data_IF_245784552701
#
_entry.id   IF_245784552701
#
_cell.length_a   1.000
_cell.length_b   1.000
_cell.length_c   1.000
_cell.angle_alpha   90.00
_cell.angle_beta   90.00
_cell.angle_gamma   90.00
#
_symmetry.space_group_name_H-M   'P 1'
#
loop_
_entity.id
_entity.type
_entity.pdbx_description
1 polymer ?
#
# COMPACT_ATOMS: atom_id res chain seq x y z
N UNK A 1 -24.99 9.32 -10.29
CA UNK A 1 -24.20 10.48 -10.03
C UNK A 1 -25.64 11.15 -9.73
N UNK A 2 -25.22 12.80 -8.72
CA UNK A 2 -26.17 13.84 -9.28
C UNK A 2 -25.69 14.91 -9.97
N UNK A 3 -24.93 14.50 -11.21
CA UNK A 3 -25.01 15.47 -12.38
C UNK A 3 -23.46 16.30 -12.03
N UNK A 4 -22.75 15.69 -10.85
CA UNK A 4 -21.24 16.13 -10.78
C UNK A 4 -20.31 15.73 -11.73
N UNK A 5 -19.70 16.51 -12.75
CA UNK A 5 -18.75 15.88 -13.72
C UNK A 5 -16.94 16.10 -13.20
N UNK A 6 -16.31 15.37 -13.74
CA UNK A 6 -15.13 15.68 -13.69
C UNK A 6 -14.47 16.73 -14.02
N UNK A 7 -14.82 17.21 -15.21
CA UNK A 7 -14.39 18.87 -15.59
C UNK A 7 -14.93 19.94 -15.29
N UNK A 8 -15.90 19.74 -14.25
CA UNK A 8 -16.83 20.53 -13.41
C UNK A 8 -16.48 20.85 -12.24
N UNK A 9 -15.93 19.83 -11.50
CA UNK A 9 -15.54 19.68 -9.74
C UNK A 9 -14.74 17.87 -9.70
N UNK A 10 -13.62 17.80 -9.85
CA UNK A 10 -12.97 16.95 -10.03
C UNK A 10 -13.07 16.20 -8.44
N UNK A 11 -13.17 15.08 -8.47
CA UNK A 11 -13.76 14.60 -6.84
C UNK A 11 -12.21 13.33 -6.90
N UNK A 12 -11.34 13.50 -5.88
CA UNK A 12 -10.37 12.44 -5.27
C UNK A 12 -10.61 11.10 -4.25
N UNK A 13 -10.72 10.17 -4.48
CA UNK A 13 -11.02 9.23 -3.59
C UNK A 13 -9.43 8.41 -3.24
N UNK A 14 -9.74 8.09 -1.49
CA UNK A 14 -8.67 7.33 -0.99
C UNK A 14 -8.74 6.18 -0.72
N UNK A 15 -10.23 5.62 -1.45
CA UNK A 15 -10.31 4.06 -0.92
C UNK A 15 -11.57 3.51 -2.14
N UNK A 16 -11.30 3.85 -3.36
CA UNK A 16 -12.23 3.34 -3.85
C UNK A 16 -11.04 2.38 -4.99
N UNK A 17 -11.00 0.73 -5.27
CA UNK A 17 -10.32 0.61 -6.04
C UNK A 17 -10.95 -0.49 -7.04
N UNK A 18 -10.29 -1.12 -8.34
CA UNK A 18 -10.91 -1.51 -9.24
C UNK A 18 -12.26 -2.57 -8.77
N UNK A 19 -11.80 -3.46 -8.12
CA UNK A 19 -13.06 -4.18 -6.95
C UNK A 19 -14.09 -3.47 -6.46
N UNK A 20 -14.21 -2.38 -6.12
CA UNK A 20 -15.39 -1.56 -6.46
C UNK A 20 -15.94 -1.41 -7.38
N UNK A 21 -15.64 -0.81 -8.71
CA UNK A 21 -15.69 -0.04 -9.56
C UNK A 21 -16.59 -1.47 -10.58
N UNK A 22 -15.61 -2.67 -10.59
CA UNK A 22 -16.29 -4.10 -11.10
C UNK A 22 -18.11 -3.79 -10.64
N UNK A 23 -18.22 -3.72 -9.53
CA UNK A 23 -19.58 -3.68 -9.22
C UNK A 23 -20.36 -2.41 -9.17
N UNK A 24 -19.98 -1.57 -10.39
CA UNK A 24 -20.65 -0.17 -10.34
C UNK A 24 -20.54 0.16 -11.86
N UNK A 25 -21.48 0.90 -12.37
CA UNK A 25 -21.79 1.99 -13.62
C UNK A 25 -20.41 2.81 -13.56
N UNK A 26 -19.47 2.68 -14.40
CA UNK A 26 -18.41 3.70 -14.19
C UNK A 26 -18.45 4.65 -15.23
N UNK A 27 -19.76 4.91 -16.01
CA UNK A 27 -19.80 5.83 -16.70
C UNK A 27 -20.02 7.27 -15.91
N UNK A 28 -20.75 7.38 -15.00
CA UNK A 28 -20.70 8.48 -14.55
C UNK A 28 -19.18 9.01 -13.50
N UNK A 29 -18.38 8.45 -13.44
CA UNK A 29 -17.08 8.27 -12.81
C UNK A 29 -16.01 8.61 -13.43
N UNK A 30 -16.07 8.49 -14.80
CA UNK A 30 -15.10 8.70 -15.90
C UNK A 30 -14.24 9.73 -15.12
N UNK A 31 -13.34 10.19 -15.70
CA UNK A 31 -12.29 11.21 -15.08
C UNK A 31 -12.06 11.89 -13.49
N UNK A 32 -12.83 11.47 -12.47
CA UNK A 32 -12.36 11.65 -11.25
C UNK A 32 -11.72 10.94 -11.22
N UNK A 33 -10.94 11.17 -9.71
CA UNK A 33 -9.08 11.12 -9.77
C UNK A 33 -9.65 9.28 -8.57
N UNK A 34 -8.50 8.79 -8.03
CA UNK A 34 -7.99 7.93 -7.24
C UNK A 34 -6.66 7.75 -6.37
N UNK A 35 -6.27 8.02 -5.27
CA UNK A 35 -4.96 7.55 -5.10
C UNK A 35 -4.61 7.00 -4.39
N UNK A 36 -3.42 6.01 -5.20
CA UNK A 36 -3.12 4.36 -4.14
C UNK A 36 -1.86 4.41 -4.45
N UNK A 37 -1.23 3.07 -3.75
CA UNK A 37 0.15 2.48 -4.05
C UNK A 37 0.13 1.90 -5.09
N UNK A 38 -0.91 1.53 -5.91
CA UNK A 38 -0.92 0.73 -6.71
C UNK A 38 -2.01 0.63 -7.65
N UNK A 39 -2.25 0.17 -8.93
CA UNK A 39 -3.38 0.05 -9.97
C UNK A 39 -3.15 -1.35 -10.66
N UNK A 40 -3.73 -2.02 -10.30
CA UNK A 40 -3.76 -3.49 -11.52
C UNK A 40 -3.03 -2.87 -13.34
N UNK A 41 -3.94 -1.91 -13.46
CA UNK A 41 -3.01 -0.96 -15.20
C UNK A 41 -1.87 -0.80 -15.02
N UNK A 42 -1.12 -1.04 -14.39
CA UNK A 42 0.52 -0.41 -13.90
C UNK A 42 1.55 -1.42 -15.43
N UNK A 43 2.14 -1.19 -15.92
CA UNK A 43 2.59 -1.39 -16.89
C UNK A 43 4.09 -2.03 -16.10
N UNK A 44 4.03 -3.44 -15.86
CA UNK A 44 5.30 -4.29 -15.07
C UNK A 44 5.09 -5.59 -15.29
N UNK A 45 6.35 -6.21 -15.72
CA UNK A 45 5.99 -7.54 -16.22
C UNK A 45 5.64 -8.58 -14.81
N UNK A 46 6.49 -8.16 -13.42
CA UNK A 46 6.00 -9.29 -11.97
C UNK A 46 4.10 -8.60 -12.12
N UNK A 47 3.62 -7.61 -12.12
CA UNK A 47 2.32 -7.15 -12.13
C UNK A 47 1.61 -7.97 -12.96
N UNK A 48 1.88 -8.02 -14.54
CA UNK A 48 1.24 -8.83 -15.55
C UNK A 48 1.21 -10.12 -15.13
N UNK A 49 2.35 -11.10 -14.53
CA UNK A 49 2.62 -12.25 -14.12
C UNK A 49 1.11 -12.47 -13.04
N UNK A 50 1.54 -11.71 -11.86
CA UNK A 50 0.67 -11.56 -10.76
C UNK A 50 -0.89 -11.91 -11.38
N UNK A 51 -1.29 -10.97 -12.19
CA UNK A 51 -2.79 -11.14 -12.83
C UNK A 51 -3.17 -12.28 -13.83
N UNK A 52 -1.76 -12.82 -13.94
CA UNK A 52 -2.41 -14.02 -15.32
C UNK A 52 -2.61 -15.05 -13.99
N UNK A 53 -1.34 -15.11 -12.47
CA UNK A 53 -1.70 -16.27 -11.92
C UNK A 53 -2.97 -15.98 -10.80
N UNK A 54 -3.62 -14.83 -10.48
CA UNK A 54 -4.84 -14.43 -9.83
C UNK A 54 -5.87 -14.54 -10.65
N UNK A 55 -5.94 -14.29 -11.97
CA UNK A 55 -6.96 -14.69 -13.05
C UNK A 55 -6.86 -16.37 -12.76
N UNK A 56 -5.63 -17.41 -13.16
CA UNK A 56 -5.84 -18.67 -13.42
C UNK A 56 -6.26 -19.64 -12.22
N UNK A 57 -6.18 -18.84 -10.88
CA UNK A 57 -6.22 -19.33 -9.63
C UNK A 57 -7.94 -19.43 -9.44
N UNK A 58 -8.30 -18.06 -9.27
CA UNK A 58 -9.96 -17.76 -9.50
C UNK A 58 -10.42 -18.17 -10.70
N UNK A 59 -9.96 -18.36 -11.42
CA UNK A 59 -11.08 -19.18 -12.82
C UNK A 59 -11.55 -18.20 -13.63
N UNK A 60 -11.48 -16.72 -13.21
CA UNK A 60 -11.82 -15.58 -13.68
C UNK A 60 -11.39 -15.01 -15.22
N UNK A 61 -10.84 -14.86 -16.14
CA UNK A 61 -10.38 -13.78 -16.86
C UNK A 61 -10.53 -12.21 -16.60
N UNK A 62 -12.02 -12.22 -16.46
CA UNK A 62 -12.35 -10.36 -15.95
C UNK A 62 -11.89 -10.28 -14.43
N UNK A 63 -11.56 -11.03 -13.63
CA UNK A 63 -11.25 -10.65 -12.45
C UNK A 63 -10.22 -9.81 -12.27
N UNK A 64 -10.22 -8.51 -11.20
CA UNK A 64 -9.44 -7.41 -10.91
C UNK A 64 -9.02 -7.85 -9.78
N UNK A 65 -8.14 -7.04 -9.33
CA UNK A 65 -7.13 -6.94 -8.20
C UNK A 65 -6.63 -5.12 -7.44
N UNK A 66 -6.56 -5.21 -6.55
CA UNK A 66 -6.47 -3.82 -5.96
C UNK A 66 -5.30 -3.84 -5.26
N UNK A 67 -4.87 -2.81 -4.77
CA UNK A 67 -4.19 -2.17 -3.66
C UNK A 67 -3.75 -2.81 -2.82
N UNK A 68 -5.07 -3.09 -1.77
CA UNK A 68 -4.66 -4.12 -0.76
C UNK A 68 -4.27 -5.53 -0.97
N UNK A 69 -4.65 -6.28 -2.45
CA UNK A 69 -4.29 -7.04 -2.78
C UNK A 69 -2.63 -7.27 -2.54
N UNK A 70 -2.21 -6.50 -3.64
CA UNK A 70 -0.95 -6.13 -3.84
C UNK A 70 -0.12 -5.56 -2.27
N UNK A 71 -0.46 -5.47 -1.59
CA UNK A 71 -0.27 -5.25 -0.42
C UNK A 71 0.20 -6.33 0.26
N UNK A 72 -0.74 -7.26 0.43
CA UNK A 72 -1.16 -8.64 0.73
C UNK A 72 0.10 -9.93 0.20
N UNK A 73 0.17 -9.56 -1.36
CA UNK A 73 1.45 -9.66 -1.48
C UNK A 73 2.75 -9.80 -1.52
N UNK A 74 3.24 -8.07 -1.06
CA UNK A 74 4.32 -7.73 -0.84
C UNK A 74 4.48 -7.90 1.08
N UNK A 75 3.70 -8.09 1.32
CA UNK A 75 3.54 -7.85 2.86
C UNK A 75 3.70 -10.19 3.41
N UNK A 76 3.56 -10.51 2.64
CA UNK A 76 3.31 -12.17 2.65
C UNK A 76 4.81 -12.57 2.18
N UNK A 77 5.08 -11.86 1.08
CA UNK A 77 6.57 -12.50 0.62
C UNK A 77 7.65 -11.70 1.43
N UNK A 78 7.60 -10.83 2.08
CA UNK A 78 8.62 -10.47 3.26
C UNK A 78 8.24 -11.38 4.61
N UNK A 79 7.36 -11.64 5.26
CA UNK A 79 7.03 -12.62 5.99
C UNK A 79 7.85 -13.71 5.76
N UNK A 80 7.21 -15.03 4.63
CA UNK A 80 7.98 -15.66 3.70
C UNK A 80 9.95 -15.98 3.96
N UNK A 81 10.28 -14.39 3.52
CA UNK A 81 11.84 -14.24 3.92
C UNK A 81 12.22 -14.19 5.55
N UNK A 82 10.99 -13.61 6.10
CA UNK A 82 11.90 -13.59 7.82
C UNK A 82 11.41 -14.41 8.44
N UNK A 83 10.55 -15.33 8.15
CA UNK A 83 10.46 -17.07 8.73
C UNK A 83 11.56 -17.84 8.48
N UNK A 84 12.09 -17.74 6.83
CA UNK A 84 13.15 -18.16 6.58
C UNK A 84 14.11 -17.95 7.05
N UNK A 85 14.75 -16.80 7.53
CA UNK A 85 15.92 -16.11 7.86
C UNK A 85 16.07 -16.30 9.12
N UNK A 86 14.76 -16.50 10.53
CA UNK A 86 14.26 -16.90 11.63
C UNK A 86 15.14 -18.24 11.74
N UNK A 87 14.27 -19.02 10.45
CA UNK A 87 14.40 -20.23 10.76
C UNK A 87 13.08 -20.90 11.60
N UNK A 88 12.18 -19.82 12.34
CA UNK A 88 10.69 -19.88 12.99
C UNK A 88 10.05 -19.28 12.54
N UNK A 89 8.56 -19.72 13.08
CA UNK A 89 7.46 -18.66 12.94
C UNK A 89 6.91 -18.28 14.21
N UNK A 90 8.03 -18.13 15.17
CA UNK A 90 7.59 -17.05 16.41
C UNK A 90 7.79 -15.72 15.83
N UNK A 91 6.63 -15.12 16.48
CA UNK A 91 6.38 -13.71 16.24
C UNK A 91 7.50 -12.95 16.29
N UNK A 92 7.99 -12.87 17.77
CA UNK A 92 8.79 -11.93 17.88
C UNK A 92 10.78 -11.78 17.10
N UNK A 93 10.93 -13.61 17.02
CA UNK A 93 12.03 -13.72 16.17
C UNK A 93 12.01 -13.11 14.77
N UNK A 94 10.86 -13.02 14.02
CA UNK A 94 10.20 -13.08 13.14
C UNK A 94 9.98 -11.66 12.90
N UNK A 95 8.87 -10.50 13.51
CA UNK A 95 9.93 -9.02 13.99
C UNK A 95 10.96 -8.69 13.29
N UNK A 96 12.07 -9.23 14.51
CA UNK A 96 13.15 -9.02 14.61
C UNK A 96 14.06 -9.20 12.87
N UNK A 97 13.95 -10.40 12.67
CA UNK A 97 14.30 -10.71 10.88
C UNK A 97 13.84 -9.66 9.91
N UNK A 98 12.98 -9.41 10.32
CA UNK A 98 11.34 -8.72 8.88
C UNK A 98 12.32 -7.13 8.49
N UNK A 99 12.59 -6.77 9.57
CA UNK A 99 12.99 -4.95 9.16
C UNK A 99 14.48 -5.28 7.93
N UNK A 100 14.70 -4.18 7.09
CA UNK A 100 15.42 -4.57 5.95
C UNK A 100 15.28 -5.09 4.97
N UNK A 101 14.37 -6.26 5.12
CA UNK A 101 13.84 -7.05 4.10
C UNK A 101 13.04 -6.38 2.88
N UNK A 102 13.68 -6.85 1.74
CA UNK A 102 13.22 -6.63 0.52
C UNK A 102 12.81 -7.49 -0.86
N UNK A 103 11.44 -6.82 -1.49
CA UNK A 103 10.71 -7.78 -2.27
C UNK A 103 10.47 -6.85 -3.40
N UNK A 104 10.31 -7.55 -4.39
CA UNK A 104 9.98 -6.45 -5.84
C UNK A 104 8.32 -5.99 -5.47
N UNK A 105 7.76 -4.97 -5.92
CA UNK A 105 6.64 -4.32 -5.90
C UNK A 105 5.82 -4.45 -7.13
N UNK A 106 4.48 -4.49 -6.90
CA UNK A 106 3.91 -4.29 -8.24
C UNK A 106 3.79 -3.67 -9.37
N UNK A 107 4.56 -2.60 -8.69
CA UNK A 107 4.50 -0.99 -9.65
C UNK A 107 6.15 -1.10 -10.54
N UNK A 108 6.90 -2.23 -10.67
CA UNK A 108 8.41 -1.90 -11.06
C UNK A 108 9.40 -1.62 -9.75
N UNK A 109 8.97 -1.64 -8.72
CA UNK A 109 10.21 -0.84 -7.68
C UNK A 109 10.02 -2.25 -6.76
N UNK A 110 11.27 -2.08 -6.11
CA UNK A 110 11.47 -2.88 -4.97
C UNK A 110 10.87 -1.93 -3.49
N UNK A 111 9.90 -2.68 -2.75
CA UNK A 111 9.12 -2.56 -1.25
C UNK A 111 10.13 -3.05 -0.59
N UNK A 112 10.88 -1.93 0.42
CA UNK A 112 11.88 -2.49 1.57
C UNK A 112 10.97 -2.17 3.22
N UNK A 113 10.88 -3.40 3.95
CA UNK A 113 10.66 -3.32 5.51
C UNK A 113 11.33 -2.59 6.22
N UNK A 114 10.55 -1.28 6.76
CA UNK A 114 11.54 -0.16 7.26
C UNK A 114 11.20 -0.79 8.86
N UNK A 115 12.10 0.27 9.80
CA UNK A 115 12.54 0.01 11.09
C UNK A 115 10.97 0.65 12.01
N UNK A 116 9.90 1.15 11.37
CA UNK A 116 8.62 1.80 11.31
C UNK A 116 7.55 0.85 11.00
N UNK A 117 7.96 -0.77 10.78
CA UNK A 117 7.23 -2.07 10.28
C UNK A 117 6.42 -1.03 8.88
N UNK A 118 6.60 -0.08 8.40
CA UNK A 118 6.23 0.39 7.24
C UNK A 118 6.70 -0.25 6.25
N UNK A 119 6.10 -0.49 5.08
CA UNK A 119 7.47 -0.56 3.41
C UNK A 119 7.35 0.39 3.10
N UNK A 120 8.48 0.56 2.05
CA UNK A 120 8.31 1.51 0.66
C UNK A 120 7.21 1.22 -0.44
N UNK A 121 6.63 2.39 -0.62
CA UNK A 121 5.54 2.20 -1.50
C UNK A 121 5.75 3.40 -2.52
N UNK A 122 5.70 3.43 -4.31
CA UNK A 122 4.85 4.88 -4.39
C UNK A 122 3.78 5.15 -4.20
N UNK A 123 3.18 6.60 -4.68
CA UNK A 123 1.74 6.92 -4.60
C UNK A 123 1.62 7.72 -5.93
N UNK A 124 0.36 6.72 -6.32
CA UNK A 124 0.02 6.76 -7.76
C UNK A 124 -1.27 7.92 -7.61
N UNK A 125 -1.60 8.80 -9.21
CA UNK A 125 -3.10 9.07 -8.82
C UNK A 125 -3.01 9.22 -10.28
N UNK A 126 -4.24 8.31 -10.07
CA UNK A 126 -4.96 7.19 -11.44
C UNK A 126 -6.29 8.10 -11.58
N UNK A 127 -6.79 8.12 -12.98
CA UNK A 127 -7.74 8.52 -13.27
C UNK A 127 -8.89 7.71 -14.48
N UNK A 128 -10.25 7.57 -13.55
CA UNK A 128 -11.50 6.83 -13.86
C UNK A 128 -11.67 6.40 -14.75
N UNK A 129 -11.64 5.13 -15.84
CA UNK A 129 -11.57 4.53 -17.16
C UNK A 129 -12.99 4.18 -17.56
N UNK A 130 -13.32 4.33 -18.32
CA UNK A 130 -14.94 3.69 -18.41
C UNK A 130 -14.81 2.19 -18.52
N UNK A 131 -13.91 1.31 -18.67
CA UNK A 131 -13.69 0.23 -18.41
C UNK A 131 -13.82 -0.46 -16.24
N UNK A 132 -13.30 0.87 -15.76
CA UNK A 132 -13.25 0.50 -14.07
C UNK A 132 -11.67 0.77 -13.71
N UNK A 133 -10.90 0.89 -14.80
CA UNK A 133 -9.50 0.77 -14.54
C UNK A 133 -9.15 2.15 -14.25
N UNK A 134 -7.89 2.51 -14.10
CA UNK A 134 -7.65 3.51 -13.62
C UNK A 134 -6.12 3.92 -14.63
N UNK A 135 -6.37 5.28 -15.38
CA UNK A 135 -4.76 5.74 -16.28
C UNK A 135 -4.20 6.20 -15.08
N UNK A 136 -2.72 6.07 -15.06
CA UNK A 136 -2.10 6.38 -13.82
C UNK A 136 -1.28 7.84 -14.84
N UNK A 137 -2.04 9.24 -13.95
CA UNK A 137 -1.62 10.50 -14.77
C UNK A 137 -0.31 11.08 -13.75
N UNK A 138 -0.26 10.46 -12.73
CA UNK A 138 0.88 10.80 -12.11
C UNK A 138 1.06 10.00 -10.98
N UNK A 139 2.81 9.85 -10.88
CA UNK A 139 3.41 8.80 -9.89
C UNK A 139 4.79 9.25 -9.36
N UNK A 140 4.57 9.26 -7.77
CA UNK A 140 6.24 9.52 -6.84
C UNK A 140 7.21 8.39 -7.22
N UNK A 141 8.43 8.81 -6.63
CA UNK A 141 9.54 7.94 -6.43
C UNK A 141 8.44 7.05 -5.31
N UNK A 142 9.63 5.84 -5.00
CA UNK A 142 9.18 4.79 -3.53
C UNK A 142 9.11 5.80 -2.16
N UNK A 143 8.11 6.12 -1.75
CA UNK A 143 7.99 7.13 -1.02
C UNK A 143 8.34 5.79 0.50
N UNK A 144 9.16 6.40 1.85
CA UNK A 144 9.53 5.54 3.11
C UNK A 144 7.46 6.16 3.74
N UNK A 145 6.95 4.48 3.89
CA UNK A 145 5.55 5.02 5.15
C UNK A 145 5.97 5.53 6.58
N UNK A 146 5.45 6.29 6.62
CA UNK A 146 5.25 7.05 7.99
C UNK A 146 4.03 6.68 9.16
N UNK A 147 4.04 6.31 10.10
CA UNK A 147 2.86 6.06 10.89
C UNK A 147 2.37 7.16 11.80
N UNK A 148 3.16 8.28 11.30
CA UNK A 148 2.60 9.39 12.25
C UNK A 148 2.54 11.01 11.28
N UNK A 149 2.11 11.78 11.50
CA UNK A 149 1.60 12.97 10.62
C UNK A 149 2.97 14.05 11.00
N UNK A 150 3.76 14.36 11.08
CA UNK A 150 4.27 15.66 10.78
C UNK A 150 3.50 16.91 11.26
N UNK A 151 2.59 17.20 10.41
CA UNK A 151 1.90 18.18 10.66
C UNK A 151 0.72 18.68 11.67
N UNK A 152 0.43 17.33 12.67
CA UNK A 152 -1.03 17.00 13.62
C UNK A 152 0.15 17.48 14.67
N UNK A 153 -0.41 18.24 15.83
CA UNK A 153 0.09 18.63 16.62
C UNK A 153 0.53 17.50 17.81
N UNK A 154 -0.54 16.33 17.32
CA UNK A 154 -0.56 15.49 18.20
C UNK A 154 0.52 14.62 18.18
N UNK A 155 1.03 14.15 16.74
CA UNK A 155 1.84 13.16 16.43
C UNK A 155 2.98 13.47 15.78
N UNK A 156 3.39 15.07 15.45
CA UNK A 156 4.57 15.14 14.91
C UNK A 156 5.90 15.22 15.83
N UNK A 157 5.47 14.64 17.49
CA UNK A 157 6.81 14.68 17.76
C UNK A 157 6.40 12.50 18.10
N UNK A 158 5.69 12.31 17.47
CA UNK A 158 5.79 10.85 17.23
C UNK A 158 6.38 10.15 16.56
N UNK A 159 7.18 8.72 16.75
CA UNK A 159 7.68 8.11 15.81
C UNK A 159 7.77 6.47 16.00
N UNK A 160 8.00 5.70 15.03
CA UNK A 160 7.67 4.14 15.33
C UNK A 160 8.87 4.30 15.32
N UNK A 161 9.32 3.02 15.34
CA UNK A 161 10.89 2.58 15.80
C UNK A 161 10.96 1.08 16.38
N UNK A 162 10.97 0.27 16.02
CA UNK A 162 10.81 -1.18 16.16
C UNK A 162 11.98 -2.19 16.74
N UNK A 163 13.31 -1.07 16.29
CA UNK A 163 14.73 -1.49 16.72
C UNK A 163 14.90 -1.02 18.02
N UNK A 164 15.96 -1.46 18.37
CA UNK A 164 16.69 -1.38 19.79
C UNK A 164 17.58 0.08 19.54
N UNK A 165 17.62 1.02 20.47
CA UNK A 165 16.71 0.91 22.11
C UNK A 165 15.26 1.17 21.79
N UNK A 166 14.47 1.69 21.14
CA UNK A 166 12.95 2.33 21.24
C UNK A 166 12.52 1.54 21.19
N UNK A 167 12.16 0.11 20.50
CA UNK A 167 11.09 -1.04 20.42
C UNK A 167 9.70 -0.58 20.61
N UNK A 168 9.36 0.38 19.72
CA UNK A 168 8.26 1.19 19.79
C UNK A 168 7.66 1.40 18.20
N UNK A 169 6.11 1.51 18.93
CA UNK A 169 5.36 2.45 17.52
C UNK A 169 4.49 3.40 18.01
N UNK A 170 5.14 4.27 19.19
CA UNK A 170 4.56 5.49 19.20
C UNK A 170 5.71 6.05 20.39
N UNK A 171 7.09 6.25 20.22
CA UNK A 171 7.98 6.46 20.89
C UNK A 171 7.87 8.31 20.92
N UNK A 172 7.84 8.92 22.19
CA UNK A 172 7.90 10.55 21.61
C UNK A 172 9.16 11.16 21.71
N UNK A 173 9.42 11.51 20.84
CA UNK A 173 11.24 12.00 20.69
C UNK A 173 11.51 13.52 21.63
N UNK A 174 10.40 14.29 22.26
CA UNK A 174 10.90 15.00 23.09
C UNK A 174 11.37 14.75 24.37
N UNK A 175 10.03 13.49 25.28
CA UNK A 175 10.13 12.83 26.24
C UNK A 175 10.85 11.96 26.73
N UNK A 176 11.90 11.10 25.35
CA UNK A 176 12.27 10.01 25.08
C UNK A 176 11.37 8.63 25.54
N UNK A 177 10.04 8.54 25.65
CA UNK A 177 9.26 7.75 26.79
C UNK A 177 8.56 7.15 25.18
N UNK A 178 8.06 6.05 25.28
CA UNK A 178 6.69 5.79 24.49
C UNK A 178 5.93 6.00 24.99
N UNK A 179 4.82 6.27 24.35
CA UNK A 179 3.47 6.62 25.26
C UNK A 179 2.98 5.07 25.84
N UNK A 180 2.08 5.07 26.67
CA UNK A 180 1.52 3.86 26.88
C UNK A 180 1.17 3.02 26.16
N UNK A 181 1.37 1.50 26.42
CA UNK A 181 0.80 0.85 25.39
C UNK A 181 -0.67 0.48 25.11
N UNK A 182 -1.59 0.80 24.43
CA UNK A 182 -3.29 0.31 24.70
C UNK A 182 -2.88 -1.12 24.41
N UNK A 183 -2.67 -1.88 25.52
CA UNK A 183 -2.69 -3.03 25.51
C UNK A 183 -4.22 -3.48 25.00
#
# INVERSE_FOLDING_TARGET
NQGIKAEDIPVVAFSVGEEELAGFDTAPLVGHLAAWNYFQSVDDPANAEFIKSWRGFIGDPERVTNDPMEAHVIGFNLWVQAVEKAGTTDTDAVLDAIIGLETPNLTGGIAKMLPNHHITKPVLIGEIQADGQFEVVSASDLVPGDAWSDFLPESKLIEADWTAPINCGNYNTETKACGASAL
#
